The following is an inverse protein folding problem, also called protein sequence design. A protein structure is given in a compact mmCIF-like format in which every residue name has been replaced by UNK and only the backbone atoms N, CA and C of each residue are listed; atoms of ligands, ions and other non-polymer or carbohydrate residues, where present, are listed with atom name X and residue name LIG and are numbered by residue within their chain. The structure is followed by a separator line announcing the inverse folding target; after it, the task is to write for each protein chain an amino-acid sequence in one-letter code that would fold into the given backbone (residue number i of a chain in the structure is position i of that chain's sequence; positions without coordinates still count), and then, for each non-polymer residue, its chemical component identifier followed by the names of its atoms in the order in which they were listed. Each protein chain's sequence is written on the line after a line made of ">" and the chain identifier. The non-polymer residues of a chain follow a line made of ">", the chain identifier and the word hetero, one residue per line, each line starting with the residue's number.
data_IF_422717437315
#
_entry.id   IF_422717437315
#
_cell.length_a   1.000
_cell.length_b   1.000
_cell.length_c   1.000
_cell.angle_alpha   90.00
_cell.angle_beta   90.00
_cell.angle_gamma   90.00
#
_symmetry.space_group_name_H-M   'P 1'
#
loop_
_entity.id
_entity.type
_entity.pdbx_description
1 polymer ?
#
# COMPACT_ATOMS: atom_id res chain seq x y z
N UNK A 1 -43.05 -1.07 18.29
CA UNK A 1 -41.90 -1.59 18.39
C UNK A 1 -40.86 -1.27 17.74
N UNK A 2 -39.87 -0.46 18.14
CA UNK A 2 -38.89 0.09 17.19
C UNK A 2 -37.62 -0.72 17.47
N UNK A 3 -37.60 -1.44 16.33
CA UNK A 3 -36.60 -2.66 15.82
C UNK A 3 -35.45 -1.87 16.15
N UNK A 4 -34.53 -1.24 17.00
CA UNK A 4 -33.31 -0.96 17.05
C UNK A 4 -32.17 -1.95 15.98
N UNK A 5 -32.17 -1.84 14.61
CA UNK A 5 -31.17 -2.61 14.11
C UNK A 5 -29.63 -2.46 14.16
N UNK A 6 -29.06 -2.70 15.04
CA UNK A 6 -27.77 -2.72 15.98
C UNK A 6 -26.80 -2.50 14.84
N UNK A 7 -26.40 -1.33 14.60
CA UNK A 7 -25.33 -1.06 13.30
C UNK A 7 -23.71 -2.23 13.81
N UNK A 8 -23.71 -2.47 13.02
CA UNK A 8 -22.41 -3.48 13.46
C UNK A 8 -21.27 -2.78 12.37
N UNK A 9 -20.15 -2.68 13.25
CA UNK A 9 -18.54 -2.87 12.56
C UNK A 9 -19.06 -2.66 10.92
N UNK A 10 -19.28 -3.91 10.63
CA UNK A 10 -19.28 -4.32 9.35
C UNK A 10 -20.21 -4.01 8.04
N UNK A 11 -21.39 -2.90 8.95
CA UNK A 11 -22.34 -2.02 8.00
C UNK A 11 -21.52 -0.58 8.18
N UNK A 12 -20.58 -0.42 8.78
CA UNK A 12 -19.56 0.58 8.86
C UNK A 12 -18.51 0.30 7.92
N UNK A 13 -18.58 -1.15 6.86
CA UNK A 13 -17.72 -1.36 5.82
C UNK A 13 -16.26 -1.99 6.03
N UNK A 14 -16.45 -2.47 7.46
CA UNK A 14 -14.92 -3.04 7.96
C UNK A 14 -15.35 -4.76 8.33
N UNK A 15 -15.27 -5.28 7.34
CA UNK A 15 -15.36 -6.99 7.37
C UNK A 15 -13.89 -7.14 7.57
N UNK A 16 -13.53 -7.84 9.16
CA UNK A 16 -12.60 -8.07 9.55
C UNK A 16 -12.26 -9.26 9.52
N UNK A 17 -12.95 -10.19 9.14
CA UNK A 17 -12.51 -11.47 8.80
C UNK A 17 -12.01 -11.54 7.07
N UNK A 18 -12.49 -10.94 6.59
CA UNK A 18 -11.59 -10.65 5.01
C UNK A 18 -10.03 -9.79 5.09
N UNK A 19 -10.26 -8.99 6.18
CA UNK A 19 -9.12 -8.40 6.32
C UNK A 19 -8.31 -9.39 7.23
N UNK A 20 -8.49 -9.99 7.76
CA UNK A 20 -7.71 -11.29 8.40
C UNK A 20 -6.98 -12.02 7.31
N UNK A 21 -7.91 -12.46 6.87
CA UNK A 21 -7.44 -13.40 5.55
C UNK A 21 -6.68 -12.88 4.53
N UNK A 22 -6.97 -11.69 4.06
CA UNK A 22 -6.31 -11.27 3.35
C UNK A 22 -4.77 -10.79 3.85
N UNK A 23 -4.56 -10.33 5.24
CA UNK A 23 -3.47 -10.08 5.76
C UNK A 23 -2.72 -11.23 5.89
N UNK A 24 -3.42 -12.72 5.97
CA UNK A 24 -2.62 -14.05 6.18
C UNK A 24 -2.18 -14.27 4.75
N UNK A 25 -2.82 -13.95 3.67
CA UNK A 25 -2.32 -14.24 2.08
C UNK A 25 -1.21 -13.34 2.11
N UNK A 26 -0.72 -12.64 2.08
CA UNK A 26 0.10 -10.94 1.51
C UNK A 26 0.95 -10.98 2.59
N UNK A 27 1.03 -11.93 4.14
CA UNK A 27 2.39 -11.71 4.69
C UNK A 27 3.41 -12.39 4.66
N UNK A 28 3.37 -13.82 3.73
CA UNK A 28 4.64 -13.56 2.63
C UNK A 28 5.31 -13.24 2.18
N UNK A 29 4.60 -12.55 1.24
CA UNK A 29 4.69 -11.20 0.08
C UNK A 29 5.32 -10.14 0.93
N UNK A 30 5.03 -9.64 1.48
CA UNK A 30 5.66 -8.31 2.45
C UNK A 30 6.82 -8.74 3.12
N UNK A 31 6.74 -9.98 4.20
CA UNK A 31 8.08 -10.29 4.47
C UNK A 31 9.27 -10.21 3.74
N UNK A 32 9.01 -10.55 2.31
CA UNK A 32 10.43 -10.18 1.79
C UNK A 32 10.73 -8.67 1.11
N UNK A 33 9.69 -7.76 1.43
CA UNK A 33 10.12 -6.14 1.12
C UNK A 33 10.81 -5.84 2.55
N UNK A 34 10.82 -6.82 3.58
CA UNK A 34 11.44 -6.08 4.74
C UNK A 34 13.19 -5.54 4.58
N UNK A 35 13.70 -4.41 5.21
CA UNK A 35 14.74 -3.83 5.35
C UNK A 35 14.67 -3.72 6.40
N UNK A 36 16.48 -3.64 6.61
CA UNK A 36 17.24 -3.53 7.98
C UNK A 36 16.32 -2.00 9.05
N UNK A 37 15.97 -1.71 8.59
CA UNK A 37 15.81 0.03 9.24
C UNK A 37 14.05 0.03 9.95
N UNK A 38 13.34 -1.14 9.57
CA UNK A 38 12.21 -1.44 9.79
C UNK A 38 12.18 -1.56 11.16
N UNK A 39 11.32 -1.18 12.17
CA UNK A 39 11.16 -1.65 13.85
C UNK A 39 9.51 -2.16 13.72
N UNK A 40 9.85 -2.87 14.23
CA UNK A 40 8.19 -4.20 14.38
C UNK A 40 7.89 -5.05 13.25
N UNK A 41 6.82 -5.21 13.11
CA UNK A 41 5.80 -6.00 11.66
C UNK A 41 4.60 -5.68 11.89
N UNK A 42 3.99 -6.51 10.64
CA UNK A 42 2.70 -6.30 10.39
C UNK A 42 1.37 -6.07 11.51
N UNK A 43 0.59 -5.42 11.35
CA UNK A 43 -0.54 -5.41 12.71
C UNK A 43 -0.58 -4.68 13.71
N UNK A 44 0.31 -3.66 13.92
CA UNK A 44 0.17 -2.45 14.67
C UNK A 44 -0.80 -1.30 13.91
N UNK A 45 -1.08 -0.43 14.57
CA UNK A 45 -1.64 0.93 14.11
C UNK A 45 -1.10 1.63 13.03
N UNK A 46 0.81 1.66 13.54
CA UNK A 46 1.53 2.41 12.08
C UNK A 46 2.47 1.26 12.39
N UNK A 47 3.58 1.55 11.00
CA UNK A 47 4.79 1.65 10.63
C UNK A 47 6.15 2.36 11.69
N UNK A 48 7.03 1.40 11.72
CA UNK A 48 7.81 2.89 12.60
C UNK A 48 9.09 1.72 11.43
N UNK A 49 10.28 3.26 10.86
CA UNK A 49 10.84 2.71 10.13
C UNK A 49 11.93 3.71 10.42
N UNK A 50 13.35 3.48 10.71
CA UNK A 50 14.37 4.52 11.27
C UNK A 50 14.89 5.20 10.13
N UNK A 51 16.20 6.00 10.03
CA UNK A 51 16.42 6.86 9.35
C UNK A 51 17.93 5.97 8.65
N UNK A 52 18.32 5.67 7.63
CA UNK A 52 19.72 5.20 7.26
C UNK A 52 20.89 5.72 7.81
N UNK A 53 21.92 4.96 8.42
CA UNK A 53 22.95 6.19 9.21
C UNK A 53 23.70 6.54 8.07
N UNK A 54 23.65 6.47 6.50
CA UNK A 54 24.59 6.44 5.70
C UNK A 54 24.54 7.99 5.38
N UNK A 55 23.45 9.00 5.90
CA UNK A 55 23.10 10.10 5.69
C UNK A 55 23.45 10.82 6.51
N UNK A 56 24.01 12.06 6.26
CA UNK A 56 24.72 13.24 7.29
C UNK A 56 23.40 14.04 7.47
N UNK A 57 22.74 14.68 6.46
CA UNK A 57 21.57 15.38 6.62
C UNK A 57 20.23 15.14 5.97
N UNK A 58 19.74 14.00 6.92
CA UNK A 58 18.76 13.50 5.78
C UNK A 58 17.35 14.10 5.08
N UNK A 59 16.97 14.61 4.30
CA UNK A 59 15.93 15.53 3.50
C UNK A 59 14.24 14.60 3.18
N UNK A 60 13.81 14.31 3.79
CA UNK A 60 12.30 13.75 3.48
C UNK A 60 11.47 13.96 2.16
N UNK A 61 11.50 13.26 1.35
CA UNK A 61 10.96 13.73 0.13
C UNK A 61 9.52 12.49 -0.50
N UNK A 62 8.34 12.98 0.15
CA UNK A 62 6.90 12.34 0.10
C UNK A 62 6.48 12.63 -1.44
N UNK A 63 5.68 11.68 -1.76
CA UNK A 63 4.46 11.80 -2.85
C UNK A 63 3.91 10.91 -2.91
N UNK A 64 2.77 11.17 -3.54
CA UNK A 64 1.53 10.40 -3.77
C UNK A 64 1.02 10.19 -5.12
N UNK A 65 0.72 9.27 -5.43
CA UNK A 65 -0.06 9.07 -6.75
C UNK A 65 -0.54 7.48 -6.75
N UNK A 66 -2.02 8.11 -7.92
CA UNK A 66 -3.08 6.92 -8.08
C UNK A 66 -2.32 6.25 -9.40
N UNK A 67 -2.81 5.29 -9.99
CA UNK A 67 -2.86 4.43 -11.19
C UNK A 67 -3.64 5.38 -12.42
N UNK A 68 -5.01 6.17 -12.03
CA UNK A 68 -5.80 7.00 -12.76
C UNK A 68 -6.38 6.16 -13.58
N UNK A 69 -6.88 6.30 -15.04
CA UNK A 69 -7.96 5.66 -15.65
C UNK A 69 -7.22 4.15 -16.12
N UNK A 70 -5.96 4.37 -16.06
CA UNK A 70 -5.48 2.71 -16.19
C UNK A 70 -6.10 1.78 -15.61
N UNK A 71 -6.79 1.94 -14.85
CA UNK A 71 -7.31 1.17 -13.60
C UNK A 71 -8.73 0.66 -14.32
N UNK A 72 -9.37 1.58 -15.44
CA UNK A 72 -10.66 0.94 -15.84
C UNK A 72 -10.25 -0.57 -16.87
N UNK A 73 -9.54 -0.46 -17.25
CA UNK A 73 -8.92 -1.13 -18.38
C UNK A 73 -8.02 -2.66 -18.10
N UNK A 74 -8.05 -2.29 -16.95
CA UNK A 74 -7.51 -3.59 -15.46
C UNK A 74 -8.45 -4.19 -15.23
N UNK A 75 -9.79 -3.93 -14.72
CA UNK A 75 -10.90 -4.32 -14.27
C UNK A 75 -11.29 -4.97 -15.86
N UNK A 76 -11.71 -3.95 -16.74
CA UNK A 76 -12.71 -4.90 -18.16
C UNK A 76 -11.71 -6.02 -18.56
N UNK A 77 -10.36 -6.27 -18.47
CA UNK A 77 -9.66 -7.17 -18.69
C UNK A 77 -9.54 -8.05 -17.93
N UNK A 78 -10.02 -7.89 -16.52
CA UNK A 78 -9.91 -8.82 -14.94
C UNK A 78 -8.42 -8.94 -14.93
N UNK A 79 -6.99 -8.16 -14.89
CA UNK A 79 -5.85 -8.01 -15.07
C UNK A 79 -5.14 -7.20 -13.84
N UNK A 80 -5.20 -8.24 -12.92
CA UNK A 80 -4.72 -7.07 -11.60
C UNK A 80 -3.46 -6.67 -10.91
N UNK A 81 -2.66 -8.37 -11.27
CA UNK A 81 -1.42 -8.26 -11.11
C UNK A 81 -0.57 -7.29 -11.75
N UNK A 82 -0.43 -6.48 -12.57
CA UNK A 82 0.25 -6.08 -12.87
C UNK A 82 0.10 -4.46 -12.34
N UNK A 83 -0.87 -4.24 -11.79
CA UNK A 83 -1.24 -2.59 -11.44
C UNK A 83 -0.55 -2.08 -10.11
N UNK A 84 -0.14 -2.77 -9.34
CA UNK A 84 0.61 -2.44 -8.35
C UNK A 84 1.44 -2.50 -8.81
N UNK A 85 2.37 -2.55 -9.80
CA UNK A 85 4.12 -2.47 -10.31
C UNK A 85 3.95 -0.91 -10.73
N UNK A 86 2.60 -0.55 -12.02
CA UNK A 86 2.50 0.89 -12.29
C UNK A 86 2.44 2.29 -11.20
N UNK A 87 1.37 1.77 -10.42
CA UNK A 87 1.39 2.49 -9.01
C UNK A 87 2.84 2.49 -8.28
N UNK A 88 3.83 1.73 -7.63
CA UNK A 88 4.95 1.80 -7.25
C UNK A 88 6.04 3.49 -8.42
N UNK A 89 6.00 2.62 -9.42
CA UNK A 89 6.59 3.04 -10.21
C UNK A 89 6.25 4.54 -10.69
N UNK A 90 5.46 5.03 -10.75
CA UNK A 90 4.77 6.56 -10.66
C UNK A 90 5.16 7.00 -9.30
N UNK A 91 4.95 6.36 -8.43
CA UNK A 91 5.60 7.49 -7.23
C UNK A 91 7.03 7.25 -7.08
N UNK A 92 7.73 6.14 -7.30
CA UNK A 92 8.94 5.90 -7.15
C UNK A 92 9.57 6.63 -8.29
N UNK A 93 9.16 7.37 -9.36
CA UNK A 93 9.93 7.79 -10.58
C UNK A 93 10.21 9.01 -10.68
N UNK A 94 8.55 9.80 -9.95
CA UNK A 94 8.70 11.36 -9.63
C UNK A 94 10.15 11.71 -8.29
N UNK A 95 10.41 10.93 -7.67
CA UNK A 95 11.45 10.96 -6.52
C UNK A 95 12.64 10.96 -6.96
N UNK A 96 13.04 9.57 -7.48
CA UNK A 96 14.90 9.24 -8.04
C UNK A 96 14.86 10.50 -9.29
N UNK A 97 13.88 11.27 -9.89
CA UNK A 97 14.35 12.56 -10.30
C UNK A 97 15.45 13.80 -9.71
N UNK A 98 14.74 13.59 -7.98
CA UNK A 98 15.19 14.43 -7.33
C UNK A 98 16.20 14.05 -6.09
N UNK A 99 16.76 12.69 -6.86
CA UNK A 99 18.21 11.93 -6.59
C UNK A 99 17.93 11.26 -5.01
N UNK A 100 16.26 11.13 -4.61
CA UNK A 100 15.95 10.43 -3.37
C UNK A 100 16.21 9.00 -3.71
N UNK A 101 16.35 8.37 -2.48
CA UNK A 101 15.95 6.89 -2.55
C UNK A 101 15.05 6.37 -1.69
N UNK A 102 14.13 5.20 -2.55
CA UNK A 102 13.63 5.06 -2.11
C UNK A 102 13.22 3.97 -0.55
N UNK A 103 12.89 4.51 0.68
CA UNK A 103 13.08 3.73 1.87
C UNK A 103 11.72 2.77 2.32
N UNK A 104 10.51 3.69 2.29
CA UNK A 104 8.98 2.56 2.33
C UNK A 104 8.04 3.07 1.41
N UNK A 105 7.16 2.15 1.46
CA UNK A 105 5.72 2.67 0.41
C UNK A 105 4.48 2.09 1.60
N UNK A 106 3.78 2.86 1.36
CA UNK A 106 2.18 2.63 1.61
C UNK A 106 1.34 2.75 0.53
N UNK A 107 0.10 1.33 0.79
CA UNK A 107 -0.63 1.77 -0.07
C UNK A 107 -1.97 2.03 0.42
N UNK A 108 -3.28 2.42 0.36
CA UNK A 108 -4.42 2.71 0.65
C UNK A 108 -5.33 1.77 -0.62
N UNK A 109 -6.22 1.01 -0.22
CA UNK A 109 -7.12 0.12 -1.21
C UNK A 109 -8.19 0.33 -0.83
N UNK A 110 -9.41 0.87 -1.58
CA UNK A 110 -10.65 1.06 -1.06
C UNK A 110 -11.32 0.27 -2.43
N UNK A 111 -12.54 -0.64 -1.86
CA UNK A 111 -13.42 -1.25 -2.60
C UNK A 111 -14.72 -1.33 -1.92
N UNK A 112 -15.96 -1.57 -3.10
CA UNK A 112 -17.36 -1.38 -2.51
C UNK A 112 -17.60 -2.34 -1.65
N UNK A 113 -16.89 -4.02 -2.20
CA UNK A 113 -16.65 -5.41 -1.41
C UNK A 113 -15.01 -5.54 -1.86
N UNK A 114 -14.57 -6.23 -0.69
CA UNK A 114 -13.22 -6.69 -0.48
C UNK A 114 -13.22 -8.23 -1.45
N UNK A 115 -12.60 -8.14 -2.30
CA UNK A 115 -12.40 -9.72 -3.02
C UNK A 115 -10.96 -9.43 -2.94
N UNK A 116 -10.90 -10.63 -1.42
CA UNK A 116 -9.28 -10.95 -1.40
C UNK A 116 -8.62 -11.24 -2.40
N UNK A 117 -9.14 -12.05 -3.99
CA UNK A 117 -7.85 -12.79 -4.47
C UNK A 117 -7.54 -11.39 -5.36
N UNK A 118 -8.78 -10.53 -5.64
CA UNK A 118 -8.02 -9.39 -6.55
C UNK A 118 -7.01 -8.28 -5.87
N UNK A 119 -7.51 -8.53 -4.43
CA UNK A 119 -6.40 -7.31 -3.81
C UNK A 119 -5.32 -8.03 -3.48
N UNK A 120 -5.08 -9.54 -3.30
CA UNK A 120 -4.09 -10.08 -2.96
C UNK A 120 -3.05 -9.94 -4.86
N UNK A 121 -3.66 -10.29 -5.65
CA UNK A 121 -3.56 -10.27 -6.92
C UNK A 121 -2.08 -8.25 -7.16
N UNK A 122 -3.02 -7.26 -7.01
CA UNK A 122 -2.82 -6.38 -7.01
C UNK A 122 -1.18 -5.64 -5.61
N UNK A 123 -1.64 -6.77 -4.81
CA UNK A 123 -0.26 -6.33 -3.44
C UNK A 123 0.66 -7.50 -4.02
N UNK A 124 0.64 -8.14 -4.81
CA UNK A 124 2.00 -8.75 -4.87
C UNK A 124 2.70 -8.30 -5.87
N UNK A 125 2.17 -7.48 -7.03
CA UNK A 125 2.60 -6.24 -7.93
C UNK A 125 3.09 -5.73 -7.22
N UNK A 126 3.13 -4.98 -6.28
CA UNK A 126 3.20 -4.01 -5.59
C UNK A 126 4.59 -4.31 -5.10
N UNK A 127 4.15 -5.33 -4.16
CA UNK A 127 5.69 -6.23 -3.57
C UNK A 127 6.64 -6.32 -4.45
N UNK A 128 6.32 -6.98 -5.78
CA UNK A 128 7.08 -7.28 -6.54
C UNK A 128 8.75 -6.04 -6.85
N UNK A 129 8.19 -4.87 -7.44
CA UNK A 129 9.05 -3.83 -7.42
C UNK A 129 9.51 -3.41 -6.01
N UNK A 130 8.71 -3.22 -4.67
CA UNK A 130 9.23 -3.06 -3.69
C UNK A 130 10.45 -3.85 -3.58
N UNK A 131 10.09 -5.23 -3.40
CA UNK A 131 11.23 -6.06 -2.84
C UNK A 131 12.77 -5.41 -3.74
N UNK A 132 12.41 -5.82 -5.45
CA UNK A 132 13.68 -5.27 -6.33
C UNK A 132 14.20 -3.62 -6.00
N UNK A 133 13.31 -3.06 -5.37
CA UNK A 133 14.02 -1.62 -5.49
C UNK A 133 14.56 -1.24 -3.77
N UNK A 134 14.99 -2.32 -3.03
CA UNK A 134 14.58 -2.33 -1.17
C UNK A 134 13.86 -1.21 -0.94
N UNK A 135 12.61 -1.32 -1.09
CA UNK A 135 11.61 -0.48 -0.40
C UNK A 135 10.33 -1.06 0.61
N UNK A 136 10.35 -0.55 2.03
CA UNK A 136 9.21 -1.62 3.07
C UNK A 136 8.02 -1.22 2.57
N UNK A 137 7.06 -2.19 2.56
CA UNK A 137 5.87 -2.16 2.40
C UNK A 137 4.68 -2.26 3.84
N UNK A 138 4.12 -1.37 3.51
CA UNK A 138 3.05 -0.97 4.80
C UNK A 138 1.91 -1.04 4.31
N UNK A 139 1.03 -1.76 4.85
CA UNK A 139 -0.48 -1.98 4.80
C UNK A 139 -1.02 -1.04 5.52
N UNK A 140 -1.87 0.56 4.59
CA UNK A 140 -2.28 1.98 5.63
C UNK A 140 -3.78 2.04 5.75
N UNK A 141 -4.62 1.37 5.33
CA UNK A 141 -6.06 1.41 5.68
C UNK A 141 -7.06 0.77 4.28
N UNK A 142 -8.11 0.30 4.81
CA UNK A 142 -8.93 -0.19 3.68
C UNK A 142 -10.18 -0.09 3.91
N UNK A 143 -10.80 0.51 2.94
CA UNK A 143 -11.99 1.64 3.12
C UNK A 143 -13.46 0.88 1.94
N UNK A 144 -14.60 1.01 2.73
CA UNK A 144 -15.62 0.37 2.05
C UNK A 144 -16.62 1.67 1.48
N UNK A 145 -16.43 1.84 -0.08
CA UNK A 145 -16.89 3.22 -0.97
C UNK A 145 -18.00 1.97 -1.62
N UNK A 146 -19.15 2.42 -1.59
CA UNK A 146 -20.52 1.87 -2.48
C UNK A 146 -20.25 2.48 -3.90
N UNK A 147 -20.47 1.71 -4.52
CA UNK A 147 -19.67 2.16 -6.32
C UNK A 147 -18.51 2.47 -6.70
N UNK A 148 -17.59 2.51 -5.43
CA UNK A 148 -16.01 3.08 -5.96
C UNK A 148 -15.36 2.31 -5.47
N UNK A 149 -14.25 1.43 -6.41
CA UNK A 149 -13.29 0.89 -6.57
C UNK A 149 -12.16 2.13 -6.46
N UNK A 150 -11.51 2.71 -5.43
CA UNK A 150 -10.60 3.30 -5.52
C UNK A 150 -9.28 3.13 -5.09
N UNK A 151 -8.49 2.68 -5.56
CA UNK A 151 -7.03 2.35 -5.06
C UNK A 151 -6.27 3.73 -5.11
N UNK A 152 -6.19 4.40 -3.98
CA UNK A 152 -5.64 5.78 -3.74
C UNK A 152 -4.57 5.41 -3.23
N UNK A 153 -3.46 6.16 -3.18
CA UNK A 153 -1.96 5.61 -2.33
C UNK A 153 -1.32 6.78 -2.31
N UNK A 154 -1.12 6.99 -0.83
CA UNK A 154 -0.07 7.70 0.26
C UNK A 154 1.62 7.19 0.20
N UNK A 155 2.53 7.32 -0.83
CA UNK A 155 3.49 7.01 -0.73
C UNK A 155 4.60 8.03 0.59
N UNK A 156 5.30 7.86 1.47
CA UNK A 156 6.05 8.56 1.96
C UNK A 156 7.61 8.01 1.90
N UNK A 157 8.32 8.70 1.15
CA UNK A 157 9.92 8.61 0.75
C UNK A 157 10.74 9.50 1.36
N UNK A 158 12.20 8.89 1.46
CA UNK A 158 13.53 9.76 2.68
C UNK A 158 14.40 10.00 1.17
N UNK A 159 14.52 11.32 1.02
CA UNK A 159 15.63 11.31 0.37
C UNK A 159 16.66 11.67 1.22
N UNK A 160 18.00 11.31 1.38
CA UNK A 160 19.00 12.67 2.00
C UNK A 160 19.99 12.93 0.76
N UNK A 161 19.66 13.82 0.01
CA UNK A 161 20.30 14.62 -0.29
C UNK A 161 21.28 14.96 0.56
N UNK A 162 22.74 14.09 -0.02
CA UNK A 162 23.88 15.00 0.82
C UNK A 162 24.29 16.41 -0.30
N UNK A 163 24.05 17.20 0.38
CA UNK A 163 25.41 18.34 0.31
C UNK A 163 26.21 18.24 1.80
#
# INVERSE_FOLDING_TARGET
>A
MTDKTSLSYKDAGVDIDAGNALVGRIKGVVKKTRRPEVMGGLGGFGALCALPQKYREPVLVSGTDGVGTKLRLAMDLKRHDTIGIDLVAMCVNDLVVQGAEPLFFLDYYATGKLDVDTASAVISGIAEVVCNRAVHWWVAKRQKCRGCITVKITMSLVSALAW
#
